data_IF_922594074941
#
_entry.id   IF_922594074941
#
_cell.length_a   1.000
_cell.length_b   1.000
_cell.length_c   1.000
_cell.angle_alpha   90.00
_cell.angle_beta   90.00
_cell.angle_gamma   90.00
#
_symmetry.space_group_name_H-M   'P 1'
#
loop_
_entity.id
_entity.type
_entity.pdbx_description
1 polymer ?
#
# COMPACT_ATOMS: atom_id res chain seq x y z
N UNK A 1 -15.33 13.90 -5.06
CA UNK A 1 -14.74 12.71 -4.36
C UNK A 1 -13.64 12.25 -5.19
N UNK A 2 -13.22 12.83 -5.90
CA UNK A 2 -12.47 11.81 -7.33
C UNK A 2 -10.87 11.53 -6.48
N UNK A 3 -10.43 12.11 -5.53
CA UNK A 3 -9.02 12.25 -5.00
C UNK A 3 -8.22 10.85 -4.81
N UNK A 4 -9.23 10.03 -3.77
CA UNK A 4 -8.95 8.98 -2.57
C UNK A 4 -9.13 7.58 -2.81
N UNK A 5 -9.60 7.65 -4.15
CA UNK A 5 -9.74 6.33 -5.02
C UNK A 5 -8.16 6.20 -5.78
N UNK A 6 -7.87 6.93 -6.28
CA UNK A 6 -6.79 6.96 -7.29
C UNK A 6 -5.69 6.64 -5.97
N UNK A 7 -5.53 7.63 -4.61
CA UNK A 7 -4.81 7.59 -4.09
C UNK A 7 -4.33 6.29 -3.50
N UNK A 8 -5.72 5.51 -2.88
CA UNK A 8 -5.66 3.98 -2.18
C UNK A 8 -5.47 3.23 -3.58
N UNK A 9 -6.05 2.98 -4.90
CA UNK A 9 -5.35 2.20 -5.76
C UNK A 9 -3.87 2.65 -6.40
N UNK A 10 -3.14 3.45 -5.93
CA UNK A 10 -1.74 3.80 -6.27
C UNK A 10 -1.17 3.55 -4.79
N UNK A 11 -1.91 2.81 -3.74
CA UNK A 11 -1.15 2.60 -2.21
C UNK A 11 -1.17 1.38 -2.76
N UNK A 12 -2.07 0.64 -3.37
CA UNK A 12 -1.99 -0.55 -3.68
C UNK A 12 -0.91 -1.11 -4.84
N UNK A 13 -1.38 -0.73 -6.11
CA UNK A 13 -0.30 -1.20 -6.65
C UNK A 13 1.06 -0.82 -6.09
N UNK A 14 1.33 0.75 -5.52
CA UNK A 14 2.73 0.75 -4.86
C UNK A 14 3.17 -0.07 -3.86
N UNK A 15 2.22 -0.60 -3.24
CA UNK A 15 2.51 -1.50 -1.79
C UNK A 15 2.37 -2.78 -2.73
N UNK A 16 1.53 -3.56 -3.99
CA UNK A 16 2.31 -4.65 -4.42
C UNK A 16 3.14 -4.92 -5.15
N UNK A 17 3.21 -3.64 -6.05
CA UNK A 17 4.71 -3.01 -6.62
C UNK A 17 6.35 -3.88 -6.10
N UNK A 18 5.90 -2.94 -4.91
CA UNK A 18 6.73 -3.10 -4.01
C UNK A 18 7.25 -4.45 -3.04
N UNK A 19 6.32 -4.88 -2.79
CA UNK A 19 5.60 -6.32 -2.14
C UNK A 19 6.52 -7.39 -3.25
N UNK A 20 5.97 -7.13 -4.53
CA UNK A 20 6.49 -8.35 -5.81
C UNK A 20 7.90 -7.77 -6.30
N UNK A 21 8.41 -6.93 -6.06
CA UNK A 21 9.66 -6.35 -6.46
C UNK A 21 10.53 -6.89 -5.75
N UNK A 22 10.32 -6.63 -3.88
CA UNK A 22 11.18 -7.68 -3.01
C UNK A 22 11.18 -9.31 -3.04
N UNK A 23 10.03 -9.71 -3.71
CA UNK A 23 9.47 -11.37 -3.56
C UNK A 23 10.39 -11.78 -4.38
N UNK A 24 10.30 -10.81 -5.59
CA UNK A 24 11.02 -11.30 -6.93
C UNK A 24 12.94 -11.40 -6.62
N UNK A 25 13.49 -10.16 -5.92
CA UNK A 25 14.41 -10.27 -5.70
C UNK A 25 15.10 -10.93 -4.90
N UNK A 26 14.11 -11.58 -3.71
CA UNK A 26 14.64 -12.61 -2.57
C UNK A 26 14.67 -14.00 -3.30
N UNK A 27 13.70 -14.05 -4.17
CA UNK A 27 14.03 -15.36 -4.72
C UNK A 27 13.41 -15.53 -6.53
N UNK A 28 14.86 -15.00 -7.26
CA UNK A 28 14.53 -15.29 -8.32
C UNK A 28 14.68 -16.95 -9.66
N UNK A 29 13.31 -16.90 -9.64
CA UNK A 29 13.44 -18.22 -10.58
C UNK A 29 14.11 -17.65 -12.40
N UNK A 30 14.85 -19.18 -12.71
CA UNK A 30 15.30 -18.45 -13.87
C UNK A 30 14.32 -18.39 -15.02
N UNK A 31 14.53 -17.27 -15.65
CA UNK A 31 14.02 -16.85 -16.57
C UNK A 31 13.19 -17.53 -17.97
N UNK A 32 13.73 -18.91 -18.51
CA UNK A 32 13.24 -19.72 -19.23
C UNK A 32 11.90 -20.60 -18.45
N UNK A 33 12.21 -20.66 -17.47
CA UNK A 33 10.76 -21.65 -16.70
C UNK A 33 9.90 -20.74 -16.04
N UNK A 34 10.33 -19.35 -15.97
CA UNK A 34 9.34 -18.01 -15.85
C UNK A 34 8.32 -17.92 -17.17
N UNK A 35 9.03 -18.26 -18.17
CA UNK A 35 8.16 -18.00 -19.34
C UNK A 35 7.54 -18.94 -19.78
N UNK A 36 7.75 -19.84 -19.82
CA UNK A 36 7.02 -21.09 -20.14
C UNK A 36 5.67 -21.30 -18.95
N UNK A 37 5.78 -20.94 -17.69
CA UNK A 37 5.22 -20.73 -16.40
C UNK A 37 4.09 -19.48 -16.96
N UNK A 38 4.64 -18.56 -17.32
CA UNK A 38 3.76 -17.64 -17.29
C UNK A 38 2.27 -18.17 -18.68
N UNK A 39 2.83 -18.65 -19.86
CA UNK A 39 2.26 -19.07 -21.04
C UNK A 39 1.22 -20.17 -20.61
N UNK A 40 1.06 -21.06 -20.11
CA UNK A 40 0.86 -22.02 -19.50
C UNK A 40 -0.51 -21.82 -18.28
N UNK A 41 0.35 -20.73 -16.97
CA UNK A 41 -1.21 -20.25 -16.00
C UNK A 41 -2.40 -19.61 -17.22
N UNK A 42 -1.40 -18.51 -18.06
CA UNK A 42 -2.64 -17.67 -18.69
C UNK A 42 -4.08 -18.44 -19.44
N UNK A 43 -3.36 -19.55 -20.07
CA UNK A 43 -4.59 -20.20 -20.63
C UNK A 43 -5.64 -20.60 -19.92
N UNK A 44 -5.32 -21.42 -18.32
CA UNK A 44 -6.17 -22.01 -17.54
C UNK A 44 -6.60 -21.06 -16.46
N UNK A 45 -6.00 -20.63 -16.33
CA UNK A 45 -6.65 -19.25 -15.35
C UNK A 45 -7.90 -18.84 -15.83
N UNK A 46 -8.02 -18.21 -17.25
CA UNK A 46 -8.88 -17.55 -17.64
C UNK A 46 -10.78 -18.13 -17.66
N UNK A 47 -10.81 -19.44 -17.89
CA UNK A 47 -11.99 -20.19 -17.55
C UNK A 47 -12.23 -20.32 -16.03
N UNK A 48 -11.51 -20.91 -15.03
CA UNK A 48 -11.64 -20.87 -13.41
C UNK A 48 -11.65 -19.39 -12.85
N UNK A 49 -11.04 -18.49 -13.25
CA UNK A 49 -10.82 -16.45 -12.62
C UNK A 49 -12.71 -16.60 -13.11
N UNK A 50 -13.26 -16.93 -13.90
CA UNK A 50 -14.78 -15.92 -14.15
C UNK A 50 -15.48 -16.42 -13.12
N UNK A 51 -15.95 -17.98 -13.14
CA UNK A 51 -16.61 -18.32 -11.97
C UNK A 51 -16.19 -17.93 -10.59
N UNK A 52 -14.83 -18.29 -10.08
CA UNK A 52 -14.46 -18.34 -9.01
C UNK A 52 -14.48 -16.01 -8.18
N UNK A 53 -14.40 -15.80 -9.34
CA UNK A 53 -14.47 -14.27 -8.94
C UNK A 53 -15.58 -13.59 -8.58
N UNK A 54 -17.20 -14.30 -9.81
CA UNK A 54 -18.34 -13.76 -9.21
C UNK A 54 -18.75 -14.26 -7.74
N UNK A 55 -18.24 -15.41 -7.53
CA UNK A 55 -18.48 -16.06 -5.75
C UNK A 55 -17.81 -15.72 -4.95
N UNK A 56 -16.30 -14.77 -5.00
CA UNK A 56 -15.30 -14.13 -4.24
C UNK A 56 -16.02 -12.78 -4.22
N UNK A 57 -16.59 -12.31 -5.25
CA UNK A 57 -17.05 -10.68 -5.21
C UNK A 57 -18.37 -11.01 -4.35
N UNK A 58 -19.51 -11.66 -4.23
CA UNK A 58 -20.33 -12.09 -3.35
C UNK A 58 -20.30 -12.24 -2.23
N UNK A 59 -18.83 -12.90 -1.58
CA UNK A 59 -18.60 -13.17 -0.16
C UNK A 59 -17.45 -12.28 0.25
N UNK A 60 -16.70 -11.24 -0.97
CA UNK A 60 -15.92 -9.79 -0.49
C UNK A 60 -17.28 -9.21 0.37
N UNK A 61 -18.49 -8.85 -0.12
CA UNK A 61 -19.86 -7.77 -0.46
C UNK A 61 -20.03 -8.44 0.90
N UNK A 62 -20.59 -9.34 0.96
CA UNK A 62 -21.39 -9.58 2.46
C UNK A 62 -20.33 -9.67 3.42
N UNK A 63 -19.26 -10.02 3.81
CA UNK A 63 -17.97 -9.86 4.52
C UNK A 63 -17.71 -8.01 4.71
N UNK A 64 -17.15 -7.52 3.57
CA UNK A 64 -17.60 -6.15 4.20
C UNK A 64 -18.57 -5.54 4.29
N UNK A 65 -19.76 -5.69 3.74
CA UNK A 65 -21.03 -5.23 4.87
C UNK A 65 -20.85 -5.10 6.63
N UNK A 66 -20.75 -6.48 6.73
CA UNK A 66 -21.10 -6.38 8.33
C UNK A 66 -19.33 -6.16 8.89
N UNK A 67 -18.27 -5.76 8.05
CA UNK A 67 -17.13 -5.85 8.57
C UNK A 67 -17.32 -3.82 8.31
N UNK A 68 -17.71 -2.82 7.86
CA UNK A 68 -18.17 -2.16 7.71
C UNK A 68 -18.42 -0.96 9.04
N UNK A 69 -19.57 -1.38 9.90
CA UNK A 69 -19.69 -1.15 11.13
C UNK A 69 -18.25 -0.93 12.05
N UNK A 70 -17.24 -1.67 11.85
CA UNK A 70 -16.33 -1.92 12.82
C UNK A 70 -15.51 -1.56 12.13
N UNK A 71 -15.33 -1.10 11.04
CA UNK A 71 -14.24 -0.39 10.21
C UNK A 71 -14.33 1.11 10.56
N UNK A 72 -16.05 1.65 10.33
CA UNK A 72 -16.39 3.01 10.73
C UNK A 72 -15.57 3.53 11.76
N UNK A 73 -15.88 2.50 12.92
CA UNK A 73 -15.24 2.55 14.54
C UNK A 73 -14.19 2.84 14.10
N UNK A 74 -13.10 1.61 13.89
CA UNK A 74 -11.76 1.64 13.95
C UNK A 74 -11.00 2.37 13.22
N UNK A 75 -11.74 3.05 12.08
CA UNK A 75 -10.97 4.17 11.36
C UNK A 75 -11.58 5.62 12.23
N UNK A 76 -13.00 6.11 13.06
CA UNK A 76 -12.66 6.95 13.39
C UNK A 76 -11.97 7.40 14.37
N UNK A 77 -11.57 5.92 15.13
CA UNK A 77 -10.23 5.80 16.56
C UNK A 77 -9.62 6.19 15.93
N UNK A 78 -8.63 5.67 14.43
CA UNK A 78 -7.52 5.65 13.74
C UNK A 78 -7.17 6.84 13.69
N UNK A 79 -8.62 7.93 13.26
CA UNK A 79 -8.54 9.67 12.56
C UNK A 79 -8.74 10.38 13.96
N UNK A 80 -8.99 10.02 14.81
CA UNK A 80 -8.94 10.65 16.08
C UNK A 80 -7.51 10.45 16.92
N UNK A 81 -6.97 9.51 16.93
CA UNK A 81 -5.75 8.87 17.29
C UNK A 81 -4.62 9.54 16.76
N UNK A 82 -4.86 9.76 15.42
CA UNK A 82 -3.92 10.04 14.41
C UNK A 82 -3.85 11.39 14.10
N UNK A 83 -5.13 12.18 14.50
CA UNK A 83 -5.17 13.84 14.84
C UNK A 83 -4.51 14.42 15.69
N UNK A 84 -4.56 13.72 16.74
CA UNK A 84 -3.91 14.30 18.33
C UNK A 84 -2.47 14.22 17.89
N UNK A 85 -2.19 12.68 17.35
CA UNK A 85 -0.60 12.73 17.09
C UNK A 85 0.10 13.38 15.76
N UNK A 86 -0.84 13.93 15.17
CA UNK A 86 -0.08 14.64 13.88
C UNK A 86 0.24 16.01 14.22
N UNK A 87 -0.50 16.19 15.41
CA UNK A 87 0.41 17.69 15.70
C UNK A 87 1.33 18.02 16.51
N UNK A 88 1.94 16.36 17.31
CA UNK A 88 2.79 16.17 17.95
C UNK A 88 4.04 15.86 17.11
N UNK A 89 3.72 15.12 15.90
CA UNK A 89 4.27 14.56 14.86
C UNK A 89 4.85 15.66 13.97
N UNK A 90 3.87 16.61 13.39
CA UNK A 90 4.03 17.69 12.95
C UNK A 90 5.56 18.98 13.50
N UNK A 91 4.88 18.88 14.92
CA UNK A 91 5.83 20.00 15.38
C UNK A 91 7.40 19.31 15.63
N UNK A 92 7.61 17.96 16.35
CA UNK A 92 8.56 17.22 16.36
C UNK A 92 9.45 17.26 14.98
N UNK A 93 8.81 16.77 13.34
CA UNK A 93 8.97 17.17 12.21
C UNK A 93 9.64 18.47 11.98
N UNK A 94 9.20 19.32 12.17
CA UNK A 94 9.24 20.98 11.96
C UNK A 94 10.58 21.16 12.74
N UNK A 95 10.92 21.15 13.97
CA UNK A 95 11.68 20.98 14.66
C UNK A 95 12.74 20.23 14.33
N UNK A 96 12.88 18.92 13.89
CA UNK A 96 14.16 18.32 13.52
C UNK A 96 14.61 18.51 11.76
N UNK A 97 13.69 19.53 10.89
CA UNK A 97 13.58 19.79 9.77
C UNK A 97 14.58 21.40 9.55
N UNK A 98 14.12 21.82 10.88
CA UNK A 98 14.70 23.40 11.32
C UNK A 98 16.04 22.79 11.95
N UNK A 99 16.68 21.86 12.83
CA UNK A 99 17.78 21.29 13.56
C UNK A 99 18.89 20.73 11.78
N UNK A 100 18.69 19.64 11.50
CA UNK A 100 19.10 19.47 10.28
C UNK A 100 18.70 20.82 8.92
N UNK A 101 18.19 21.67 9.10
CA UNK A 101 18.53 23.02 8.13
C UNK A 101 19.22 23.76 8.54
N UNK A 102 19.94 23.42 9.77
CA UNK A 102 20.60 24.48 10.90
C UNK A 102 22.05 23.69 10.74
N UNK A 103 22.08 22.69 10.72
CA UNK A 103 23.58 21.64 10.97
C UNK A 103 23.66 21.59 9.64
N UNK A 104 22.88 21.65 8.12
CA UNK A 104 23.57 21.88 7.25
C UNK A 104 23.86 23.14 6.61
N UNK A 105 23.42 24.27 7.05
CA UNK A 105 24.10 25.85 6.86
C UNK A 105 25.10 26.10 7.68
N UNK A 106 25.43 25.47 9.02
CA UNK A 106 26.65 25.06 9.72
C UNK A 106 27.19 24.62 8.76
N UNK A 107 27.25 23.70 8.65
CA UNK A 107 28.26 22.63 7.43
C UNK A 107 28.40 23.41 5.94
N UNK A 108 27.91 24.52 5.73
CA UNK A 108 28.35 24.77 4.50
C UNK A 108 29.10 26.27 4.64
N UNK A 109 28.81 27.03 5.86
CA UNK A 109 29.57 27.49 6.07
C UNK A 109 31.26 27.19 6.71
N UNK A 110 31.39 26.08 6.79
CA UNK A 110 32.55 25.52 7.87
C UNK A 110 33.56 25.28 6.37
N UNK A 111 32.97 25.31 4.74
CA UNK A 111 33.77 24.79 3.64
C UNK A 111 34.07 26.49 2.77
#
# INVERSE_FOLDING_TARGET
>A
MSNNTGNTLLAIIAGSAIGAALGILYAPDKGEITRKRIADKANETKDHLTENAITLKDRVASSIASEKQSLDHRVESLVSDVSYKTEDVITTLEKKLSELKAKNKKLQKTS
#
